data_IF_681169619331
#
_entry.id   IF_681169619331
#
_cell.length_a   1.000
_cell.length_b   1.000
_cell.length_c   1.000
_cell.angle_alpha   90.00
_cell.angle_beta   90.00
_cell.angle_gamma   90.00
#
_symmetry.space_group_name_H-M   'P 1'
#
loop_
_entity.id
_entity.type
_entity.pdbx_description
1 polymer ?
#
# COMPACT_ATOMS: atom_id res chain seq x y z
N UNK A 1 -11.39 -10.39 -39.26
CA UNK A 1 -10.47 -9.78 -38.80
C UNK A 1 -9.07 -10.18 -38.17
N UNK A 2 -8.27 -10.20 -38.78
CA UNK A 2 -7.08 -11.12 -39.03
C UNK A 2 -6.12 -10.75 -37.30
N UNK A 3 -6.12 -12.03 -36.44
CA UNK A 3 -5.59 -11.44 -35.56
C UNK A 3 -3.78 -11.87 -35.96
N UNK A 4 -3.32 -10.94 -35.98
CA UNK A 4 -1.77 -10.73 -36.23
C UNK A 4 -1.25 -11.67 -35.08
N UNK A 5 -0.57 -12.74 -35.19
CA UNK A 5 -0.12 -13.68 -34.31
C UNK A 5 1.55 -13.00 -33.87
N UNK A 6 1.12 -11.83 -32.54
CA UNK A 6 2.42 -11.72 -32.13
C UNK A 6 3.51 -12.06 -32.14
N UNK A 7 5.01 -12.17 -32.55
CA UNK A 7 6.11 -12.73 -32.44
C UNK A 7 6.70 -12.43 -30.96
N UNK A 8 7.53 -13.52 -30.30
CA UNK A 8 7.91 -13.16 -29.13
C UNK A 8 8.82 -12.36 -29.16
N UNK A 9 9.30 -11.55 -28.49
CA UNK A 9 10.20 -10.85 -28.32
C UNK A 9 10.37 -9.65 -29.27
N UNK A 10 9.45 -9.74 -30.40
CA UNK A 10 9.22 -7.93 -31.15
C UNK A 10 8.74 -7.24 -30.68
N UNK A 11 9.15 -5.94 -31.12
CA UNK A 11 8.89 -4.44 -30.41
C UNK A 11 7.39 -4.14 -30.77
N UNK A 12 6.35 -4.26 -29.85
CA UNK A 12 5.35 -3.76 -30.06
C UNK A 12 4.28 -2.18 -30.61
N UNK A 13 4.93 -1.56 -30.45
CA UNK A 13 5.19 0.07 -31.26
C UNK A 13 5.55 -0.37 -32.93
N UNK A 14 6.92 -0.68 -33.31
CA UNK A 14 7.36 -0.57 -34.60
C UNK A 14 6.95 -2.10 -35.01
N UNK A 15 6.99 -3.31 -34.43
CA UNK A 15 6.68 -4.42 -35.20
C UNK A 15 7.68 -5.10 -35.62
N UNK A 16 8.79 -4.54 -35.52
CA UNK A 16 10.42 -5.02 -36.60
C UNK A 16 11.49 -4.88 -35.45
N UNK A 17 11.30 -3.99 -34.44
CA UNK A 17 12.84 -4.45 -33.51
C UNK A 17 12.93 -5.35 -32.76
N UNK A 18 13.50 -5.92 -31.84
CA UNK A 18 14.10 -7.11 -30.80
C UNK A 18 13.66 -5.60 -29.69
N UNK A 19 13.78 -6.50 -28.45
CA UNK A 19 13.75 -6.04 -27.04
C UNK A 19 14.79 -6.37 -26.41
N UNK A 20 15.52 -5.50 -26.43
CA UNK A 20 17.25 -5.65 -25.39
C UNK A 20 16.86 -5.34 -23.91
N UNK A 21 17.01 -5.64 -22.94
CA UNK A 21 17.02 -5.67 -21.40
C UNK A 21 17.99 -5.02 -21.58
N UNK A 22 18.17 -3.95 -20.42
CA UNK A 22 19.22 -3.05 -19.45
C UNK A 22 18.72 -2.47 -18.46
N UNK A 23 19.40 -2.41 -17.38
CA UNK A 23 18.84 -1.79 -16.31
C UNK A 23 18.76 -0.16 -16.07
N UNK A 24 18.40 0.92 -15.46
CA UNK A 24 18.50 2.26 -15.47
C UNK A 24 17.90 2.47 -13.99
N UNK A 25 18.79 3.80 -13.72
CA UNK A 25 18.31 3.99 -12.21
C UNK A 25 16.76 5.47 -12.93
N UNK A 26 15.71 5.51 -11.85
CA UNK A 26 14.47 6.39 -11.89
C UNK A 26 14.53 7.09 -10.74
N UNK A 27 14.53 9.01 -11.43
CA UNK A 27 14.16 9.49 -9.91
C UNK A 27 12.73 10.04 -9.95
N UNK A 28 11.62 10.08 -9.63
CA UNK A 28 10.78 10.46 -9.44
C UNK A 28 9.85 10.99 -8.39
N UNK A 29 8.65 11.40 -8.44
CA UNK A 29 7.78 11.61 -7.68
C UNK A 29 6.48 11.01 -6.93
N UNK A 30 6.32 10.54 -5.99
CA UNK A 30 5.39 9.81 -5.72
C UNK A 30 4.31 10.52 -4.98
N UNK A 31 2.93 10.77 -5.35
CA UNK A 31 2.02 11.06 -4.68
C UNK A 31 1.21 10.66 -3.51
N UNK A 32 1.24 11.03 -2.42
CA UNK A 32 0.71 10.30 -1.39
C UNK A 32 -0.72 11.36 -0.69
N UNK A 33 -1.37 11.85 -1.96
CA UNK A 33 -2.50 12.96 -1.61
C UNK A 33 -2.19 14.01 -0.71
N UNK A 34 -1.74 13.79 0.41
CA UNK A 34 -1.14 15.18 0.66
C UNK A 34 0.20 15.66 0.92
N UNK A 35 1.17 14.94 0.80
CA UNK A 35 2.00 15.22 0.20
C UNK A 35 2.90 14.92 -1.17
N UNK A 36 4.16 15.12 -1.82
CA UNK A 36 4.74 14.40 -2.47
C UNK A 36 5.94 13.84 -2.03
N UNK A 37 6.81 12.70 -2.40
CA UNK A 37 7.79 12.21 -2.06
C UNK A 37 9.07 12.05 -3.15
N UNK A 38 10.00 12.46 -2.85
CA UNK A 38 10.87 12.23 -3.69
C UNK A 38 11.13 10.68 -3.57
N UNK A 39 11.49 9.92 -5.22
CA UNK A 39 11.48 8.42 -4.69
C UNK A 39 12.90 7.79 -5.97
N UNK A 40 13.43 7.82 -5.29
CA UNK A 40 15.10 6.66 -6.32
C UNK A 40 15.22 5.41 -6.52
N UNK A 41 14.40 4.89 -7.54
CA UNK A 41 14.37 3.03 -8.02
C UNK A 41 15.80 3.24 -9.20
N UNK A 42 16.64 2.22 -8.26
CA UNK A 42 17.75 2.03 -8.51
C UNK A 42 17.77 0.55 -9.52
N UNK A 43 18.76 0.47 -10.42
CA UNK A 43 18.75 -0.53 -11.22
C UNK A 43 16.93 -1.30 -11.55
N UNK A 44 16.49 -0.39 -12.01
CA UNK A 44 14.89 -0.82 -12.65
C UNK A 44 15.74 -1.55 -13.82
N UNK A 45 14.75 -2.54 -13.84
CA UNK A 45 15.03 -3.88 -15.45
C UNK A 45 14.34 -2.85 -16.37
N UNK A 46 14.09 -2.46 -17.61
CA UNK A 46 13.61 -2.44 -18.62
C UNK A 46 13.91 -3.01 -20.34
N UNK A 47 13.37 -2.67 -21.22
CA UNK A 47 13.83 -3.35 -22.45
C UNK A 47 13.77 -1.90 -23.37
N UNK A 48 14.37 -2.49 -24.40
CA UNK A 48 15.05 -0.80 -25.07
C UNK A 48 14.61 -1.72 -26.45
N UNK A 49 13.64 -1.16 -27.46
CA UNK A 49 14.05 -1.92 -29.13
C UNK A 49 14.74 -1.36 -29.42
N UNK A 50 15.78 -1.94 -30.48
CA UNK A 50 17.13 -1.86 -31.00
C UNK A 50 16.92 -0.83 -32.11
N UNK A 51 15.36 -0.82 -32.62
CA UNK A 51 15.15 -0.12 -34.15
C UNK A 51 14.57 1.38 -33.80
N UNK A 52 13.67 1.40 -33.16
CA UNK A 52 12.74 2.38 -32.92
C UNK A 52 12.79 2.79 -31.51
N UNK A 53 13.90 2.94 -30.90
CA UNK A 53 14.36 2.96 -29.21
C UNK A 53 13.18 2.91 -28.33
N UNK A 54 11.95 2.44 -28.63
CA UNK A 54 10.67 2.56 -27.39
C UNK A 54 11.55 1.94 -26.10
N UNK A 55 10.96 2.34 -25.24
CA UNK A 55 11.39 1.30 -23.66
C UNK A 55 9.86 1.13 -23.02
N UNK A 56 10.33 -0.44 -22.74
CA UNK A 56 9.26 -0.83 -22.56
C UNK A 56 9.58 -1.39 -20.41
N UNK A 57 8.60 -1.44 -20.09
CA UNK A 57 8.79 -1.51 -18.63
C UNK A 57 7.45 -3.16 -18.22
N UNK A 58 8.54 -3.75 -17.56
CA UNK A 58 7.38 -5.16 -17.60
C UNK A 58 6.91 -5.17 -15.49
N UNK A 59 6.80 -6.25 -15.84
CA UNK A 59 6.50 -6.85 -14.31
C UNK A 59 7.71 -6.77 -13.06
N UNK A 60 8.91 -7.14 -13.42
CA UNK A 60 9.65 -6.89 -12.97
C UNK A 60 10.26 -5.33 -12.19
N UNK A 61 10.22 -4.20 -13.50
CA UNK A 61 10.53 -2.57 -13.25
C UNK A 61 9.59 -2.44 -12.29
N UNK A 62 8.30 -2.34 -12.42
CA UNK A 62 7.12 -2.87 -11.28
C UNK A 62 7.27 -2.92 -9.84
N UNK A 63 7.78 -4.10 -9.50
CA UNK A 63 8.64 -4.75 -8.48
C UNK A 63 9.30 -3.67 -7.73
N UNK A 64 10.27 -2.95 -8.72
CA UNK A 64 11.78 -2.28 -8.47
C UNK A 64 10.93 -1.27 -7.82
N UNK A 65 10.10 -0.85 -8.28
CA UNK A 65 9.52 1.13 -8.31
C UNK A 65 8.91 0.71 -7.11
N UNK A 66 7.75 -0.21 -6.72
CA UNK A 66 6.91 0.02 -5.60
C UNK A 66 7.87 -0.77 -4.35
N UNK A 67 8.97 -1.35 -4.36
CA UNK A 67 9.93 -1.18 -3.45
C UNK A 67 10.62 0.21 -3.03
N UNK A 68 11.02 0.75 -3.87
CA UNK A 68 11.44 2.28 -3.99
C UNK A 68 10.58 2.81 -3.18
N UNK A 69 9.15 3.15 -3.55
CA UNK A 69 8.42 3.96 -2.73
C UNK A 69 8.15 3.44 -1.57
N UNK A 70 7.76 2.09 -0.89
CA UNK A 70 8.16 1.46 -0.22
C UNK A 70 9.15 2.18 1.02
N UNK A 71 10.17 1.81 0.18
CA UNK A 71 11.28 2.68 1.27
C UNK A 71 11.32 4.10 1.92
N UNK A 72 11.03 5.17 0.99
CA UNK A 72 11.00 6.30 0.83
C UNK A 72 9.81 6.62 1.85
N UNK A 73 8.68 6.17 1.86
CA UNK A 73 7.82 6.39 2.74
C UNK A 73 7.40 5.82 3.78
N UNK A 74 8.37 5.11 4.52
CA UNK A 74 8.90 3.89 5.42
C UNK A 74 7.53 3.25 5.44
N UNK A 75 7.35 2.13 4.46
CA UNK A 75 6.21 1.50 4.48
C UNK A 75 7.21 -0.40 4.45
N UNK A 76 6.71 -0.89 4.77
CA UNK A 76 7.29 -2.55 4.34
C UNK A 76 6.89 -2.42 3.10
N UNK A 77 8.07 -3.90 2.34
CA UNK A 77 8.33 -3.74 1.09
C UNK A 77 6.98 -5.31 0.94
N UNK A 78 6.80 -5.43 -0.04
CA UNK A 78 5.59 -6.55 -0.30
C UNK A 78 6.84 -7.99 0.26
N UNK A 79 8.03 -8.08 0.29
CA UNK A 79 8.68 -9.13 0.32
C UNK A 79 9.09 -8.88 2.18
N UNK A 80 9.05 -7.93 2.71
CA UNK A 80 9.08 -7.59 4.16
C UNK A 80 7.84 -8.21 4.83
N UNK A 81 6.24 -7.76 3.99
CA UNK A 81 5.51 -8.16 4.64
C UNK A 81 5.12 -10.05 4.51
N UNK A 82 5.44 -10.57 3.14
CA UNK A 82 5.44 -11.79 3.03
C UNK A 82 6.67 -12.35 4.26
N UNK A 83 7.85 -12.18 4.65
CA UNK A 83 8.55 -12.70 5.51
C UNK A 83 8.08 -12.43 7.37
N UNK A 84 7.22 -11.28 7.42
CA UNK A 84 6.53 -11.12 9.22
C UNK A 84 5.75 -12.43 8.51
N UNK A 85 4.80 -13.04 7.69
CA UNK A 85 4.16 -14.01 7.95
C UNK A 85 4.69 -15.37 7.74
N UNK A 86 5.53 -15.87 7.46
CA UNK A 86 6.52 -16.68 7.11
C UNK A 86 6.93 -17.06 8.25
N UNK A 87 7.49 -16.04 8.98
CA UNK A 87 8.68 -15.98 10.02
C UNK A 87 7.49 -16.68 11.53
N UNK A 88 6.03 -16.37 11.31
CA UNK A 88 5.49 -17.41 12.25
C UNK A 88 4.53 -18.31 11.38
N UNK A 89 4.96 -19.05 10.47
CA UNK A 89 4.01 -20.22 9.81
C UNK A 89 2.32 -20.17 9.11
N UNK A 90 1.97 -18.34 9.00
CA UNK A 90 1.03 -18.50 8.35
C UNK A 90 0.58 -17.91 7.24
N UNK A 91 -0.05 -18.53 7.34
CA UNK A 91 -0.95 -18.70 5.74
C UNK A 91 -1.63 -17.01 5.24
N UNK A 92 -1.43 -16.60 4.51
CA UNK A 92 -2.10 -15.51 3.92
C UNK A 92 -4.43 -15.56 4.36
N UNK A 93 -4.61 -16.32 4.81
CA UNK A 93 -5.67 -16.23 5.31
C UNK A 93 -5.90 -16.20 6.73
N UNK A 94 -4.75 -16.60 7.42
CA UNK A 94 -4.08 -17.21 9.06
C UNK A 94 -4.32 -15.29 9.27
N UNK A 95 -3.20 -14.71 8.50
CA UNK A 95 -3.02 -13.39 8.43
C UNK A 95 -4.14 -12.40 8.81
N UNK A 96 -4.96 -12.75 7.72
CA UNK A 96 -5.90 -11.56 7.43
C UNK A 96 -7.19 -11.92 8.40
N UNK A 97 -7.78 -13.06 9.06
CA UNK A 97 -8.21 -13.22 9.83
C UNK A 97 -7.51 -13.02 11.33
N UNK A 98 -5.97 -12.71 11.46
CA UNK A 98 -5.84 -12.05 12.81
C UNK A 98 -5.39 -10.76 13.17
N UNK A 99 -6.02 -9.79 11.76
CA UNK A 99 -5.82 -8.72 11.70
C UNK A 99 -7.42 -7.94 11.02
N UNK A 100 -7.82 -8.57 10.94
CA UNK A 100 -9.16 -8.46 9.85
C UNK A 100 -8.71 -7.87 8.71
N UNK A 101 -7.47 -7.40 8.42
CA UNK A 101 -7.84 -7.61 6.78
C UNK A 101 -8.26 -8.31 6.13
N UNK A 102 -8.86 -7.67 4.79
CA UNK A 102 -9.01 -8.85 3.74
C UNK A 102 -8.01 -9.70 3.10
N UNK A 103 -8.71 -10.63 2.80
CA UNK A 103 -7.78 -11.49 1.82
C UNK A 103 -6.94 -11.14 0.88
N UNK A 104 -7.85 -10.59 -0.04
CA UNK A 104 -7.34 -9.84 -1.31
C UNK A 104 -6.73 -8.85 -1.03
N UNK A 105 -6.61 -8.03 -0.18
CA UNK A 105 -5.67 -6.64 0.40
C UNK A 105 -4.34 -7.40 1.21
N UNK A 106 -4.42 -8.12 1.58
CA UNK A 106 -3.02 -9.05 2.10
C UNK A 106 -2.82 -9.95 0.60
N UNK A 107 -3.00 -10.27 -0.13
CA UNK A 107 -2.60 -10.95 -1.49
C UNK A 107 -2.42 -9.62 -2.24
N UNK A 108 -2.66 -8.91 -2.17
CA UNK A 108 -2.19 -7.36 -3.02
C UNK A 108 -0.88 -6.77 -2.76
N UNK A 109 -1.01 -6.63 -1.18
CA UNK A 109 0.30 -6.51 -0.66
C UNK A 109 1.59 -7.13 -0.89
N UNK A 110 1.31 -8.62 -0.39
CA UNK A 110 2.27 -9.42 -0.71
C UNK A 110 2.62 -9.53 -2.40
N UNK A 111 1.87 -9.28 -3.06
CA UNK A 111 2.51 -8.84 -4.86
C UNK A 111 2.81 -7.34 -5.06
N UNK A 112 3.11 -6.68 -4.23
CA UNK A 112 3.15 -4.89 -4.51
C UNK A 112 2.26 -4.82 -5.83
N UNK A 113 0.92 -4.92 -5.38
CA UNK A 113 0.06 -4.01 -6.27
C UNK A 113 -0.83 -3.21 -5.56
N UNK A 114 -0.41 -3.03 -4.40
CA UNK A 114 -1.46 -2.25 -3.48
C UNK A 114 -0.19 -1.58 -2.18
N UNK A 115 -0.43 -0.52 -2.01
CA UNK A 115 0.08 -0.20 -0.52
C UNK A 115 -0.55 -0.16 -0.01
N UNK A 116 -0.13 -0.53 1.50
CA UNK A 116 -0.66 -0.59 2.66
C UNK A 116 -0.96 0.88 3.03
N UNK A 117 -1.72 1.48 3.79
CA UNK A 117 -1.85 2.70 4.59
C UNK A 117 -0.99 2.49 5.99
N UNK A 118 -0.79 4.12 6.24
CA UNK A 118 0.30 3.94 7.55
C UNK A 118 -0.56 2.79 9.15
N UNK A 119 -1.77 3.04 8.95
CA UNK A 119 -2.50 1.95 9.98
C UNK A 119 -2.07 0.46 9.45
N UNK A 120 -2.10 0.09 8.99
CA UNK A 120 -2.37 -1.16 8.62
C UNK A 120 -0.47 -1.70 8.56
N UNK A 121 0.10 -0.45 8.39
CA UNK A 121 1.24 -0.81 8.61
C UNK A 121 2.28 -0.96 9.74
N UNK A 122 1.39 -0.08 10.29
CA UNK A 122 1.94 -0.13 12.04
C UNK A 122 1.32 -1.28 12.99
N UNK A 123 0.26 -1.98 12.23
CA UNK A 123 -0.28 -3.52 12.70
C UNK A 123 0.48 -4.57 12.51
N UNK A 124 1.59 -4.34 10.92
CA UNK A 124 2.29 -5.52 10.54
C UNK A 124 3.64 -5.72 11.30
N UNK A 125 3.66 -4.16 11.28
CA UNK A 125 4.98 -4.45 12.61
C UNK A 125 4.92 -4.42 13.79
N UNK A 126 3.52 -4.23 14.04
CA UNK A 126 3.22 -4.82 15.92
C UNK A 126 3.46 -6.12 15.66
N UNK A 127 2.78 -7.18 14.78
CA UNK A 127 2.68 -8.40 14.83
C UNK A 127 4.07 -8.77 14.73
N UNK A 128 5.14 -8.42 14.08
CA UNK A 128 6.37 -8.71 14.01
C UNK A 128 7.48 -8.00 15.28
N UNK A 129 7.02 -6.94 15.70
CA UNK A 129 7.93 -6.72 16.88
C UNK A 129 7.50 -6.74 18.11
N UNK A 130 6.33 -6.86 18.47
CA UNK A 130 5.86 -7.02 19.80
C UNK A 130 5.09 -8.38 20.13
N UNK A 131 5.72 -9.48 20.56
CA UNK A 131 4.43 -10.98 21.24
C UNK A 131 3.44 -10.66 21.99
N UNK A 132 3.90 -9.78 22.67
CA UNK A 132 2.28 -9.40 23.88
C UNK A 132 1.57 -8.95 22.79
N UNK A 133 1.27 -8.25 21.38
CA UNK A 133 0.21 -7.53 20.52
C UNK A 133 0.11 -8.44 20.32
N UNK A 134 1.10 -9.79 19.51
CA UNK A 134 0.59 -10.93 18.45
C UNK A 134 -0.08 -11.92 19.07
N UNK A 135 0.16 -12.07 20.80
CA UNK A 135 -0.37 -12.98 21.38
C UNK A 135 -1.90 -12.72 21.91
N UNK A 136 -2.20 -11.60 22.06
CA UNK A 136 -3.68 -11.10 22.39
C UNK A 136 -4.43 -11.15 20.83
N UNK A 137 -3.74 -10.59 19.66
CA UNK A 137 -4.53 -11.25 18.51
C UNK A 137 -4.72 -12.64 18.25
N UNK A 138 -3.76 -13.15 18.44
CA UNK A 138 -3.87 -14.68 18.23
C UNK A 138 -5.12 -15.53 19.27
N UNK A 139 -5.18 -14.94 20.75
CA UNK A 139 -6.01 -15.06 21.41
C UNK A 139 -7.66 -14.90 21.06
N UNK A 140 -7.96 -13.94 20.17
CA UNK A 140 -8.90 -13.38 19.67
C UNK A 140 -9.34 -14.52 18.57
N UNK A 141 -8.91 -14.96 17.42
CA UNK A 141 -8.77 -16.06 16.51
C UNK A 141 -9.26 -17.59 17.22
N UNK A 142 -9.44 -17.89 18.26
CA UNK A 142 -9.25 -19.39 18.74
C UNK A 142 -10.59 -19.20 19.48
N UNK A 143 -10.63 -20.59 18.92
CA UNK A 143 -12.55 -20.61 19.23
C UNK A 143 -12.55 -20.36 21.00
N UNK A 144 -13.26 -19.60 21.82
CA UNK A 144 -13.48 -19.30 23.25
C UNK A 144 -13.30 -20.16 24.48
N UNK A 145 -12.10 -20.34 24.76
CA UNK A 145 -11.93 -21.15 25.81
C UNK A 145 -11.23 -20.60 27.07
N UNK A 146 -11.74 -19.66 27.93
CA UNK A 146 -11.17 -18.52 28.77
C UNK A 146 -9.63 -17.70 28.53
N UNK A 147 -9.93 -16.56 28.55
CA UNK A 147 -8.57 -15.92 28.72
C UNK A 147 -9.18 -15.02 30.59
N UNK A 148 -7.71 -14.80 31.10
CA UNK A 148 -7.71 -14.13 32.12
C UNK A 148 -7.78 -12.56 31.95
N UNK A 149 -8.38 -12.12 32.19
CA UNK A 149 -8.03 -10.70 31.80
C UNK A 149 -6.58 -9.96 32.01
N UNK A 150 -5.61 -9.04 30.56
CA UNK A 150 -5.10 -8.09 31.66
C UNK A 150 -5.06 -7.33 32.53
N UNK A 151 -4.74 -7.23 33.95
CA UNK A 151 -4.92 -6.14 34.34
C UNK A 151 -5.06 -5.08 33.77
N UNK A 152 -5.46 -3.79 34.31
CA UNK A 152 -5.71 -2.56 33.26
C UNK A 152 -4.25 -1.91 34.17
N UNK A 153 -3.22 -1.66 33.70
CA UNK A 153 -2.39 -0.75 33.61
C UNK A 153 -2.72 0.74 32.68
N UNK A 154 -3.20 1.81 33.83
CA UNK A 154 -3.71 2.95 33.68
C UNK A 154 -3.03 3.71 31.80
N UNK A 155 -3.86 3.90 30.62
CA UNK A 155 -3.00 4.18 29.76
C UNK A 155 -2.36 5.70 29.75
N UNK A 156 -0.90 5.28 30.17
CA UNK A 156 0.06 7.06 29.82
C UNK A 156 -0.41 7.37 28.82
N UNK A 157 -1.84 7.81 28.35
CA UNK A 157 -1.60 8.75 27.00
C UNK A 157 -1.30 10.13 26.92
N UNK A 158 0.15 9.70 26.28
CA UNK A 158 1.28 10.55 25.89
C UNK A 158 0.65 11.27 24.46
N UNK A 159 -0.61 11.38 24.35
CA UNK A 159 -1.14 11.91 23.22
C UNK A 159 -1.75 13.09 23.57
N UNK A 160 -1.79 13.55 24.49
CA UNK A 160 -2.45 15.24 24.83
C UNK A 160 -1.77 15.95 24.39
N UNK A 161 -2.42 16.37 23.61
CA UNK A 161 -1.57 18.08 23.20
C UNK A 161 -2.11 17.79 21.73
N UNK A 162 -2.16 16.28 20.47
CA UNK A 162 -2.59 16.59 19.19
C UNK A 162 -3.84 16.90 18.62
N UNK A 163 -4.96 16.89 19.52
CA UNK A 163 -6.26 17.51 18.93
C UNK A 163 -6.67 18.19 19.68
N UNK A 164 -6.42 19.20 19.06
CA UNK A 164 -7.42 20.92 19.78
C UNK A 164 -8.58 20.59 19.38
N UNK A 165 -9.97 20.72 20.38
CA UNK A 165 -11.38 20.92 19.95
C UNK A 165 -11.44 22.03 19.39
N UNK A 166 -11.32 21.71 17.86
CA UNK A 166 -11.64 22.73 17.17
C UNK A 166 -13.56 23.05 17.36
N UNK A 167 -14.00 23.75 18.05
CA UNK A 167 -15.28 24.39 18.90
C UNK A 167 -16.26 23.90 17.84
N UNK A 168 -17.11 23.38 18.96
CA UNK A 168 -18.40 23.81 18.71
C UNK A 168 -19.05 24.53 17.39
N UNK A 169 -19.83 23.19 16.87
CA UNK A 169 -20.39 23.74 15.33
C UNK A 169 -22.09 23.93 15.87
N UNK A 170 -21.91 25.60 15.60
CA UNK A 170 -23.38 26.28 16.48
C UNK A 170 -24.32 25.28 15.14
N UNK A 171 -25.56 25.50 15.79
CA UNK A 171 -27.24 24.70 15.42
C UNK A 171 -27.09 25.40 14.37
N UNK A 172 -27.62 24.68 13.30
CA UNK A 172 -28.56 24.68 12.10
C UNK A 172 -29.81 25.26 12.61
N UNK A 173 -30.35 26.78 12.54
CA UNK A 173 -31.39 27.23 12.35
C UNK A 173 -31.58 28.35 11.91
N UNK A 174 -32.09 28.37 10.40
CA UNK A 174 -32.55 29.44 9.51
C UNK A 174 -32.00 30.71 9.08
N UNK A 175 -31.77 30.89 7.75
CA UNK A 175 -32.28 31.93 6.87
C UNK A 175 -32.17 31.14 5.56
N UNK A 176 -33.41 31.28 4.75
CA UNK A 176 -33.49 31.61 3.60
C UNK A 176 -34.51 32.63 3.00
N UNK A 177 -34.62 33.98 3.12
CA UNK A 177 -35.13 34.84 2.44
C UNK A 177 -34.86 34.56 0.94
N UNK A 178 -36.03 34.81 0.14
CA UNK A 178 -36.28 36.15 -0.76
C UNK A 178 -35.33 36.58 -1.41
N UNK A 179 -34.99 36.22 -3.19
CA UNK A 179 -34.48 36.71 -4.24
C UNK A 179 -35.39 37.36 -5.36
N UNK A 180 -36.36 38.09 -5.30
CA UNK A 180 -36.65 38.66 -6.80
C UNK A 180 -36.00 38.98 -7.52
N UNK A 181 -35.88 38.83 -8.58
CA UNK A 181 -34.76 39.56 -9.63
C UNK A 181 -35.87 38.88 -11.20
N UNK A 182 -36.75 40.59 -11.18
CA UNK A 182 -37.34 40.68 -12.79
C UNK A 182 -36.28 40.34 -14.00
N UNK A 183 -36.78 39.74 -14.91
CA UNK A 183 -36.65 40.00 -16.40
C UNK A 183 -37.98 40.09 -16.79
N UNK A 184 -38.55 41.42 -17.53
CA UNK A 184 -38.84 41.33 -18.87
C UNK A 184 -38.08 41.72 -19.96
#
# INVERSE_FOLDING_TARGET
MNKVKQIPGACPECGRGQLVSFTRDEDFDFDLGDERVAVQARNVPVEKCDTCGEIMSGPAAARVRHDAICRAVGLLTPSEIKAIREKFGWSQQHLAALTDFGIATVSRWERGRLLQNRSANKVLLGLRDCPAFRAYLESLVEPKGSLPSPQAEEPINRLKGRYVDKERVPSVVAFAAVFEFSRN
#
